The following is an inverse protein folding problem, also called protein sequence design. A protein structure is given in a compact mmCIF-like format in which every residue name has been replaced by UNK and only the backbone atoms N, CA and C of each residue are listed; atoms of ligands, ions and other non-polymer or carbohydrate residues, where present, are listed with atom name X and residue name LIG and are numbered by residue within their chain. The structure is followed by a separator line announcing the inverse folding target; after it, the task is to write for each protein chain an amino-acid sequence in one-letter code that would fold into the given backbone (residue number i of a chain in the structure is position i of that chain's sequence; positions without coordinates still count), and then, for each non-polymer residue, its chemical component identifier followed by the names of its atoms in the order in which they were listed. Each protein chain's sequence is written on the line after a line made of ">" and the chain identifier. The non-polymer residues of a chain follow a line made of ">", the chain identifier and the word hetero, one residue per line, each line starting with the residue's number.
data_IF_062642841915
#
_entry.id   IF_062642841915
#
_cell.length_a   1.000
_cell.length_b   1.000
_cell.length_c   1.000
_cell.angle_alpha   90.00
_cell.angle_beta   90.00
_cell.angle_gamma   90.00
#
_symmetry.space_group_name_H-M   'P 1'
#
loop_
_entity.id
_entity.type
_entity.pdbx_description
1 polymer ?
#
# COMPACT_ATOMS: atom_id res chain seq x y z
N UNK A 1 16.37 7.28 -22.85
CA UNK A 1 15.62 6.90 -21.67
C UNK A 1 15.68 8.70 -21.19
N UNK A 2 14.76 9.04 -21.17
CA UNK A 2 14.05 10.24 -20.66
C UNK A 2 14.84 10.83 -18.77
N UNK A 3 15.53 11.71 -18.92
CA UNK A 3 15.70 12.02 -17.15
C UNK A 3 14.55 13.36 -16.71
N UNK A 4 14.18 12.87 -15.63
CA UNK A 4 13.45 14.27 -15.06
C UNK A 4 13.78 14.24 -13.70
N UNK A 5 14.49 15.73 -13.72
CA UNK A 5 15.23 16.50 -12.59
C UNK A 5 13.85 17.13 -11.30
N UNK A 6 13.77 16.97 -9.91
CA UNK A 6 12.88 17.17 -9.15
C UNK A 6 13.63 18.27 -8.28
N UNK A 7 13.28 19.35 -8.53
CA UNK A 7 13.84 20.26 -6.86
C UNK A 7 13.17 20.06 -5.98
N UNK A 8 14.00 20.63 -4.75
CA UNK A 8 13.62 20.88 -3.35
C UNK A 8 12.08 21.56 -3.74
N UNK A 9 11.25 20.68 -2.70
CA UNK A 9 9.93 21.36 -2.60
C UNK A 9 9.82 22.37 -1.51
N UNK A 10 11.33 21.88 -0.42
CA UNK A 10 11.40 22.70 0.63
C UNK A 10 12.78 23.09 0.78
N UNK A 11 13.10 23.88 1.53
CA UNK A 11 14.21 24.45 1.97
C UNK A 11 14.82 23.74 3.24
N UNK A 12 15.91 22.64 3.75
CA UNK A 12 15.98 22.22 4.00
C UNK A 12 17.04 21.08 4.55
N UNK A 13 17.16 19.62 5.19
CA UNK A 13 18.52 19.01 5.14
C UNK A 13 18.45 17.53 4.23
N UNK A 14 18.65 17.16 3.03
CA UNK A 14 18.07 16.26 2.69
C UNK A 14 18.47 15.01 3.64
N UNK A 15 17.91 13.89 3.42
CA UNK A 15 18.78 12.61 3.56
C UNK A 15 18.06 11.19 3.28
N UNK A 16 18.93 9.81 3.12
CA UNK A 16 18.43 8.69 2.51
C UNK A 16 16.79 8.63 3.32
N UNK A 17 15.69 8.34 2.79
CA UNK A 17 14.36 7.39 3.07
C UNK A 17 14.70 6.42 4.08
N UNK A 18 15.78 5.51 4.03
CA UNK A 18 15.92 4.77 5.11
C UNK A 18 16.20 5.33 6.33
N UNK A 19 16.16 6.02 6.37
CA UNK A 19 16.81 7.08 7.98
C UNK A 19 15.31 8.13 8.67
N UNK A 20 14.28 7.53 7.71
CA UNK A 20 12.81 7.97 7.99
C UNK A 20 12.44 6.79 9.73
N UNK A 21 12.22 7.44 11.07
CA UNK A 21 11.56 6.68 11.44
C UNK A 21 10.13 5.92 11.85
N UNK A 22 9.70 5.41 10.21
CA UNK A 22 8.59 4.82 9.85
C UNK A 22 9.30 3.41 9.16
N UNK A 23 9.03 2.44 9.44
CA UNK A 23 9.03 1.24 8.33
C UNK A 23 8.59 1.45 6.91
N UNK A 24 7.22 1.99 6.81
CA UNK A 24 6.51 2.15 5.90
C UNK A 24 7.45 3.21 4.85
N UNK A 25 8.36 3.85 4.82
CA UNK A 25 8.94 4.75 3.98
C UNK A 25 10.38 4.17 4.34
N UNK A 26 11.30 4.00 5.57
CA UNK A 26 12.43 3.50 5.19
C UNK A 26 12.76 2.36 4.72
N UNK A 27 11.88 1.35 4.09
CA UNK A 27 11.78 0.12 3.69
C UNK A 27 11.31 0.12 2.10
N UNK A 28 11.05 1.31 1.71
CA UNK A 28 10.47 2.01 0.22
C UNK A 28 9.46 1.14 -0.20
N UNK A 29 8.39 1.05 1.13
CA UNK A 29 7.43 -0.26 0.78
C UNK A 29 6.04 0.75 -0.38
N UNK A 30 6.02 1.96 0.14
CA UNK A 30 5.17 2.94 -0.97
C UNK A 30 5.59 3.39 -2.27
N UNK A 31 7.12 3.43 -2.39
CA UNK A 31 8.16 3.82 -3.27
C UNK A 31 9.30 4.14 -2.52
N UNK A 32 10.48 4.51 -3.85
CA UNK A 32 11.77 5.06 -3.68
C UNK A 32 11.88 6.53 -3.65
N UNK A 33 13.08 7.23 -3.17
CA UNK A 33 12.60 8.59 -2.89
C UNK A 33 14.25 9.39 -2.08
N UNK A 34 13.72 10.51 -1.57
CA UNK A 34 14.46 11.39 -0.47
C UNK A 34 13.50 11.55 0.92
N UNK A 35 13.76 11.62 1.96
CA UNK A 35 13.11 12.52 2.77
C UNK A 35 14.01 13.74 3.44
N UNK A 36 13.34 15.02 3.64
CA UNK A 36 13.90 15.83 3.68
C UNK A 36 13.25 16.97 5.78
N UNK A 37 14.39 17.54 6.01
CA UNK A 37 13.68 17.93 7.46
C UNK A 37 13.85 19.43 6.97
N UNK A 38 12.78 20.09 7.35
CA UNK A 38 12.01 21.34 6.63
C UNK A 38 12.50 22.31 7.35
N UNK A 39 12.75 23.35 6.93
CA UNK A 39 13.35 24.91 7.20
C UNK A 39 12.65 25.72 6.92
N UNK A 40 11.40 25.45 5.60
CA UNK A 40 11.00 26.41 5.20
C UNK A 40 9.32 26.13 5.57
N UNK A 41 7.76 27.13 5.69
CA UNK A 41 6.70 26.56 5.93
C UNK A 41 5.98 26.35 4.96
N UNK A 42 6.75 25.75 3.68
CA UNK A 42 6.07 26.01 2.44
C UNK A 42 6.39 25.38 1.33
N UNK A 43 5.78 23.58 1.42
CA UNK A 43 5.90 22.78 -0.11
C UNK A 43 5.91 23.50 -1.28
N UNK A 44 6.59 23.43 -2.01
CA UNK A 44 6.09 23.83 -3.53
C UNK A 44 6.29 22.54 -4.33
N UNK A 45 5.59 23.18 -5.65
CA UNK A 45 6.18 21.93 -6.55
C UNK A 45 7.38 21.60 -7.19
N UNK A 46 7.86 20.00 -7.04
CA UNK A 46 8.97 19.70 -7.34
C UNK A 46 9.64 19.79 -8.97
N UNK A 47 8.44 19.92 -9.58
CA UNK A 47 8.69 19.67 -11.13
C UNK A 47 6.85 20.45 -11.35
N UNK A 48 6.92 20.24 -13.26
CA UNK A 48 5.69 20.56 -13.16
C UNK A 48 4.73 19.23 -13.88
N UNK A 49 3.50 19.81 -12.95
CA UNK A 49 2.75 18.55 -12.96
C UNK A 49 1.78 18.75 -12.87
N UNK A 50 -0.12 17.74 -12.70
CA UNK A 50 -1.14 17.91 -12.29
C UNK A 50 -1.41 17.23 -10.35
N UNK A 51 -1.74 17.92 -9.77
CA UNK A 51 -2.61 17.53 -8.58
C UNK A 51 -3.25 15.90 -8.72
N UNK A 52 -3.26 14.72 -8.27
CA UNK A 52 -4.06 13.62 -8.81
C UNK A 52 -5.13 13.52 -7.37
N UNK A 53 -3.65 13.69 -6.60
CA UNK A 53 -4.88 13.60 -4.98
C UNK A 53 -4.24 14.42 -4.03
N UNK A 54 -4.79 15.16 -3.05
CA UNK A 54 -4.79 15.93 -2.12
C UNK A 54 -5.55 15.21 -0.85
N UNK A 55 -4.86 15.01 -0.10
CA UNK A 55 -4.77 14.22 1.29
C UNK A 55 -6.23 15.09 2.35
N UNK A 56 -7.29 14.81 2.54
CA UNK A 56 -8.29 15.43 3.75
C UNK A 56 -7.71 16.10 4.65
N UNK A 57 -6.80 15.33 5.39
CA UNK A 57 -5.86 16.31 6.36
C UNK A 57 -4.90 17.05 6.33
N UNK A 58 -4.46 17.30 4.72
CA UNK A 58 -3.86 18.10 3.82
C UNK A 58 -2.31 18.40 4.11
N UNK A 59 -2.19 17.19 4.86
CA UNK A 59 -0.49 16.97 5.11
C UNK A 59 0.23 16.40 4.04
N UNK A 60 -0.45 15.58 3.10
CA UNK A 60 0.13 14.94 1.70
C UNK A 60 -0.52 15.16 0.43
N UNK A 61 0.10 15.55 -0.59
CA UNK A 61 -0.35 15.63 -1.64
C UNK A 61 0.09 14.71 -2.67
N UNK A 62 -0.34 14.56 -4.21
CA UNK A 62 0.49 13.04 -4.90
C UNK A 62 0.21 14.25 -6.33
N UNK A 63 1.35 14.18 -6.85
CA UNK A 63 0.96 14.59 -8.29
C UNK A 63 1.76 13.96 -9.56
N UNK A 64 1.03 14.18 -10.37
CA UNK A 64 1.56 13.73 -11.60
C UNK A 64 1.69 14.30 -12.53
N UNK A 65 3.47 13.99 -13.49
CA UNK A 65 3.67 14.40 -14.16
C UNK A 65 3.50 14.45 -16.04
N UNK A 66 3.77 15.52 -16.63
CA UNK A 66 3.05 15.05 -17.97
C UNK A 66 3.61 13.71 -19.22
N UNK A 67 4.91 13.24 -17.86
CA UNK A 67 5.72 11.62 -18.54
C UNK A 67 5.40 10.46 -18.08
N UNK A 68 4.20 10.83 -17.17
CA UNK A 68 3.43 9.86 -16.27
C UNK A 68 4.09 9.17 -14.96
N UNK A 69 5.03 9.66 -14.55
CA UNK A 69 6.02 9.94 -13.18
C UNK A 69 4.73 10.07 -12.03
N UNK A 70 4.96 9.75 -11.03
CA UNK A 70 3.91 9.93 -9.59
C UNK A 70 4.44 10.08 -8.49
N UNK A 71 4.18 11.85 -7.71
CA UNK A 71 5.22 11.29 -7.17
C UNK A 71 4.51 12.17 -5.53
N UNK A 72 4.43 11.24 -4.38
CA UNK A 72 3.76 11.66 -3.21
C UNK A 72 4.82 12.37 -2.45
N UNK A 73 4.31 13.45 -1.91
CA UNK A 73 4.87 14.15 -0.66
C UNK A 73 4.34 14.30 0.61
N UNK A 74 4.63 13.82 1.53
CA UNK A 74 3.69 13.70 2.80
C UNK A 74 4.79 14.07 3.59
N UNK A 75 4.29 15.15 4.03
CA UNK A 75 4.52 16.29 5.37
C UNK A 75 4.48 15.84 6.86
N UNK A 76 5.51 15.15 7.41
CA UNK A 76 5.78 15.03 8.64
C UNK A 76 5.38 13.24 8.99
N UNK A 77 5.42 12.49 9.96
CA UNK A 77 5.07 11.47 10.51
C UNK A 77 3.87 11.32 11.16
N UNK A 78 2.78 10.54 10.96
CA UNK A 78 1.63 10.23 11.71
C UNK A 78 1.04 11.84 11.80
N UNK A 79 0.84 12.60 10.98
CA UNK A 79 0.19 13.59 10.31
C UNK A 79 -1.25 13.94 10.32
N UNK A 80 -1.85 13.07 9.84
CA UNK A 80 -3.12 12.40 10.02
C UNK A 80 -3.68 12.50 11.44
N UNK A 81 -3.10 12.46 12.40
CA UNK A 81 -3.72 12.80 13.84
C UNK A 81 -4.27 14.29 13.59
N UNK A 82 -3.28 15.27 13.45
CA UNK A 82 -3.33 16.44 13.36
C UNK A 82 -4.62 16.66 12.82
N UNK A 83 -5.44 16.09 11.72
CA UNK A 83 -6.58 16.30 11.25
C UNK A 83 -6.85 17.68 10.49
N UNK A 84 -5.92 18.00 10.00
CA UNK A 84 -5.66 19.14 9.71
C UNK A 84 -5.13 20.50 9.97
N UNK A 85 -4.95 19.95 10.91
CA UNK A 85 -4.29 21.20 12.21
C UNK A 85 -3.09 21.51 11.83
N UNK A 86 -2.48 22.96 11.52
CA UNK A 86 -1.06 22.83 11.19
C UNK A 86 -1.15 23.19 9.73
N UNK A 87 -1.84 22.58 8.42
CA UNK A 87 -2.02 22.74 6.95
C UNK A 87 -2.83 23.87 6.25
N UNK A 88 -2.33 24.05 5.43
CA UNK A 88 -3.37 25.17 4.69
C UNK A 88 -3.01 24.89 3.01
N UNK A 89 -4.05 24.13 2.73
CA UNK A 89 -3.36 23.69 1.21
C UNK A 89 -4.15 24.77 0.43
N UNK A 90 -3.39 25.10 -0.62
CA UNK A 90 -3.48 26.22 -1.57
C UNK A 90 -3.55 25.86 -3.04
N UNK A 91 -3.96 25.15 -3.20
CA UNK A 91 -4.16 23.67 -4.55
C UNK A 91 -5.23 23.14 -4.20
N UNK A 92 -5.84 22.20 -5.31
CA UNK A 92 -6.97 21.33 -5.17
C UNK A 92 -6.31 20.54 -6.12
N UNK A 93 -7.53 19.10 -5.67
CA UNK A 93 -7.48 17.81 -6.72
C UNK A 93 -7.38 18.35 -8.16
N UNK A 94 -6.85 18.00 -9.34
CA UNK A 94 -7.46 18.59 -10.51
C UNK A 94 -6.42 19.54 -11.22
N UNK A 95 -5.80 20.33 -10.32
CA UNK A 95 -5.10 21.99 -11.02
C UNK A 95 -3.68 21.42 -11.17
N UNK A 96 -3.19 22.36 -12.16
CA UNK A 96 -2.27 22.23 -12.50
C UNK A 96 -1.15 23.56 -12.01
N UNK A 97 0.43 22.57 -11.77
CA UNK A 97 0.74 23.19 -11.16
C UNK A 97 2.40 23.13 -12.18
N UNK A 98 3.17 24.05 -11.75
CA UNK A 98 4.42 24.52 -12.55
C UNK A 98 5.70 24.23 -11.62
N UNK A 99 7.06 23.96 -11.67
CA UNK A 99 8.01 23.84 -10.76
C UNK A 99 7.96 25.45 -9.84
N UNK A 100 7.98 24.90 -9.05
CA UNK A 100 8.07 26.10 -7.69
C UNK A 100 6.54 27.08 -7.30
N UNK A 101 5.56 26.61 -8.06
CA UNK A 101 4.14 26.67 -7.45
C UNK A 101 4.13 26.35 -5.49
N UNK A 102 3.47 27.41 -5.02
CA UNK A 102 2.90 26.81 -3.77
C UNK A 102 2.20 25.48 -3.81
N UNK A 103 1.98 24.65 -2.89
CA UNK A 103 0.71 23.58 -2.54
C UNK A 103 0.40 23.76 -1.59
N UNK A 104 1.23 23.82 -0.69
CA UNK A 104 0.64 23.21 0.90
C UNK A 104 1.62 24.48 1.81
N UNK A 105 0.76 25.60 2.48
CA UNK A 105 1.51 25.88 3.79
C UNK A 105 1.62 25.19 4.71
N UNK A 106 2.03 25.03 5.79
CA UNK A 106 2.33 24.84 7.14
C UNK A 106 3.11 25.35 8.60
N UNK A 107 2.41 25.20 9.76
CA UNK A 107 2.90 25.72 10.79
C UNK A 107 4.09 24.55 11.25
N UNK A 108 5.43 25.18 10.72
CA UNK A 108 6.58 24.40 11.15
C UNK A 108 7.19 23.75 12.51
N UNK A 109 6.42 24.96 13.60
CA UNK A 109 6.82 24.51 15.02
C UNK A 109 5.44 24.25 15.46
N UNK A 110 4.75 24.03 14.92
CA UNK A 110 2.88 23.30 15.41
C UNK A 110 2.94 21.96 14.98
N UNK A 111 3.53 21.98 13.74
CA UNK A 111 3.85 20.41 12.96
C UNK A 111 4.85 19.40 14.07
N UNK A 112 6.17 20.21 14.04
CA UNK A 112 7.18 19.84 14.85
C UNK A 112 6.82 19.61 16.27
N UNK A 113 6.07 20.07 17.32
CA UNK A 113 5.88 19.99 18.01
C UNK A 113 4.52 18.94 18.71
N UNK A 114 3.59 18.72 17.59
CA UNK A 114 2.40 17.68 17.59
C UNK A 114 2.51 16.61 16.99
N UNK A 115 3.47 16.11 15.78
CA UNK A 115 3.50 15.42 15.19
C UNK A 115 4.56 14.08 15.96
N UNK A 116 4.67 13.05 15.32
CA UNK A 116 6.16 11.50 15.42
C UNK A 116 7.15 12.46 15.20
N UNK A 117 7.17 13.14 14.32
CA UNK A 117 8.25 13.84 13.07
C UNK A 117 8.10 14.95 12.10
N UNK A 118 8.85 15.76 11.74
CA UNK A 118 8.63 16.66 11.29
C UNK A 118 9.28 16.29 9.49
N UNK A 119 10.15 15.15 9.59
CA UNK A 119 10.42 14.57 8.27
C UNK A 119 9.61 14.30 7.24
N UNK A 120 9.84 14.84 5.89
CA UNK A 120 9.12 15.26 4.89
C UNK A 120 9.55 14.61 3.48
N UNK A 121 8.63 13.31 3.65
CA UNK A 121 9.27 12.75 2.03
C UNK A 121 8.43 12.82 1.05
N UNK A 122 9.40 12.90 0.35
CA UNK A 122 9.39 13.05 -1.50
C UNK A 122 9.87 11.36 -2.09
N UNK A 123 8.36 10.83 -2.37
CA UNK A 123 8.77 9.51 -3.36
C UNK A 123 7.93 9.26 -4.02
N UNK A 124 8.59 8.83 -5.42
CA UNK A 124 7.82 8.09 -6.47
C UNK A 124 7.01 6.81 -5.93
N UNK A 125 5.88 7.01 -6.17
CA UNK A 125 5.17 5.77 -6.07
C UNK A 125 4.93 4.77 -7.05
N UNK A 126 5.38 5.32 -8.75
CA UNK A 126 5.00 3.98 -9.53
C UNK A 126 6.71 3.61 -10.00
N UNK A 127 7.18 3.18 -9.43
CA UNK A 127 8.45 2.20 -9.50
C UNK A 127 8.92 1.76 -10.48
N UNK A 128 7.98 1.15 -11.02
CA UNK A 128 8.06 0.27 -12.71
C UNK A 128 8.65 1.11 -13.71
N UNK A 129 8.03 2.13 -13.71
CA UNK A 129 7.97 3.10 -14.79
C UNK A 129 10.07 3.81 -14.70
N UNK A 130 10.48 3.31 -13.64
CA UNK A 130 11.68 4.20 -13.48
C UNK A 130 13.01 2.82 -13.24
N UNK A 131 13.76 3.42 -14.44
CA UNK A 131 14.96 2.71 -14.64
C UNK A 131 16.42 3.01 -13.51
N UNK A 132 16.02 3.84 -13.19
CA UNK A 132 16.88 4.41 -12.04
C UNK A 132 16.85 5.53 -11.73
N UNK A 133 16.89 5.65 -9.76
CA UNK A 133 16.77 6.88 -9.25
C UNK A 133 18.17 7.36 -8.85
N UNK A 134 18.75 8.36 -8.64
CA UNK A 134 20.02 8.99 -7.92
C UNK A 134 19.01 10.36 -7.13
N UNK A 135 19.08 10.28 -5.74
CA UNK A 135 19.24 10.74 -5.14
C UNK A 135 20.61 11.73 -4.50
N UNK A 136 20.06 13.06 -4.16
CA UNK A 136 21.08 13.94 -3.38
C UNK A 136 20.66 14.08 -2.14
N UNK A 137 21.97 14.79 -1.60
CA UNK A 137 21.77 14.56 -0.39
C UNK A 137 22.97 16.23 0.79
N UNK A 138 22.33 16.45 1.70
CA UNK A 138 23.09 17.71 2.62
C UNK A 138 21.40 18.99 2.04
N UNK A 139 22.21 19.99 2.16
CA UNK A 139 21.06 20.93 2.48
C UNK A 139 20.71 21.68 1.06
N UNK A 140 19.53 22.24 1.08
CA UNK A 140 18.59 22.75 0.02
C UNK A 140 17.87 23.74 -0.12
N UNK A 141 17.70 24.54 -0.76
CA UNK A 141 16.95 25.20 -1.02
C UNK A 141 15.83 25.76 -2.30
N UNK A 142 14.81 25.52 -1.23
CA UNK A 142 13.40 25.32 -2.15
C UNK A 142 13.56 25.75 -3.75
N UNK A 143 13.04 25.00 -4.57
CA UNK A 143 13.18 25.74 -6.15
C UNK A 143 14.42 25.94 -6.79
N UNK A 144 15.73 25.66 -6.05
CA UNK A 144 17.16 25.90 -6.95
C UNK A 144 18.16 24.54 -6.59
N UNK A 145 17.93 23.63 -6.39
CA UNK A 145 18.78 22.44 -5.70
C UNK A 145 17.80 21.32 -6.56
N UNK A 146 18.60 20.08 -7.59
CA UNK A 146 17.71 19.39 -7.45
C UNK A 146 18.37 18.14 -6.34
N UNK A 147 16.94 17.22 -5.95
CA UNK A 147 16.95 16.61 -4.96
C UNK A 147 16.54 14.91 -5.41
N UNK A 148 16.36 14.64 -6.46
CA UNK A 148 16.12 13.29 -7.20
C UNK A 148 16.61 14.04 -8.97
N UNK A 149 17.34 13.07 -9.18
CA UNK A 149 17.23 12.41 -10.81
C UNK A 149 16.61 11.39 -10.99
N UNK A 150 15.50 11.28 -12.05
CA UNK A 150 14.73 9.65 -12.37
C UNK A 150 14.86 9.66 -13.23
N UNK A 151 15.53 8.65 -13.89
CA UNK A 151 15.88 7.97 -15.00
C UNK A 151 14.78 6.63 -15.28
N UNK A 152 13.78 7.72 -16.67
CA UNK A 152 12.70 6.83 -16.83
C UNK A 152 12.99 5.37 -17.87
N UNK A 153 12.62 4.45 -17.75
CA UNK A 153 12.84 3.57 -18.59
C UNK A 153 12.34 4.23 -20.21
N UNK A 154 13.48 4.00 -20.92
CA UNK A 154 13.66 4.50 -22.32
C UNK A 154 12.05 4.32 -22.91
N UNK A 155 11.57 5.04 -23.88
CA UNK A 155 10.93 3.96 -24.76
C UNK A 155 11.16 2.61 -25.43
N UNK A 156 10.69 1.32 -24.56
CA UNK A 156 10.46 0.70 -24.88
C UNK A 156 8.84 1.37 -25.33
N UNK A 157 8.77 0.75 -26.70
CA UNK A 157 7.33 0.66 -27.32
C UNK A 157 6.64 0.33 -26.53
N UNK A 158 5.45 1.74 -25.80
CA UNK A 158 4.78 2.13 -25.46
C UNK A 158 3.87 0.38 -25.96
N UNK A 159 3.70 -0.53 -25.40
CA UNK A 159 2.58 -1.37 -25.12
C UNK A 159 1.52 -0.99 -24.03
N UNK A 160 1.76 0.50 -24.18
CA UNK A 160 0.62 1.37 -24.34
C UNK A 160 -0.77 1.23 -23.37
N UNK A 161 -0.18 1.15 -21.72
CA UNK A 161 -1.75 1.60 -20.94
C UNK A 161 -2.59 3.04 -21.38
N UNK A 162 -2.52 3.10 -22.80
CA UNK A 162 -3.01 4.11 -22.98
C UNK A 162 -4.07 3.98 -24.73
N UNK A 163 -3.45 2.54 -25.26
CA UNK A 163 -4.54 1.98 -25.92
C UNK A 163 -5.55 0.76 -25.65
N UNK A 164 -5.14 0.25 -24.54
CA UNK A 164 -5.94 -0.79 -23.81
C UNK A 164 -7.12 -0.38 -22.74
N UNK A 165 -8.20 -0.13 -23.35
CA UNK A 165 -9.40 0.45 -22.81
C UNK A 165 -9.65 -0.72 -21.76
N UNK A 166 -9.64 -0.05 -20.37
CA UNK A 166 -9.96 -0.90 -19.55
C UNK A 166 -11.02 -1.78 -19.34
N UNK A 167 -10.99 -3.44 -19.54
CA UNK A 167 -11.78 -4.39 -19.41
C UNK A 167 -11.77 -4.26 -17.79
N UNK A 168 -13.63 -4.24 -17.52
CA UNK A 168 -14.52 -4.14 -16.50
C UNK A 168 -15.34 -5.32 -16.06
N UNK A 169 -15.06 -5.76 -15.16
CA UNK A 169 -16.15 -7.17 -15.04
C UNK A 169 -17.27 -6.34 -14.94
N UNK A 170 -18.75 -7.05 -14.35
CA UNK A 170 -20.17 -7.29 -13.70
C UNK A 170 -19.25 -6.80 -12.61
N UNK A 171 -20.66 -6.95 -11.89
CA UNK A 171 -20.02 -6.60 -10.25
C UNK A 171 -20.11 -7.80 -9.62
N UNK A 172 -19.32 -8.64 -9.22
CA UNK A 172 -19.69 -9.88 -8.59
C UNK A 172 -19.58 -9.58 -6.84
N UNK A 173 -20.80 -10.62 -6.16
CA UNK A 173 -20.90 -10.52 -5.02
C UNK A 173 -20.07 -11.78 -4.40
N UNK A 174 -19.28 -11.21 -3.33
CA UNK A 174 -18.20 -12.64 -3.54
C UNK A 174 -19.40 -13.87 -2.16
N UNK A 175 -18.95 -14.87 -2.97
CA UNK A 175 -19.98 -16.25 -2.16
C UNK A 175 -19.24 -16.87 -1.25
N UNK A 176 -17.94 -16.22 -0.75
CA UNK A 176 -16.97 -16.90 0.16
C UNK A 176 -17.25 -16.49 1.73
N UNK A 177 -18.01 -17.62 2.35
CA UNK A 177 -18.26 -17.05 3.92
C UNK A 177 -17.17 -16.47 4.58
N UNK A 178 -16.23 -16.90 4.11
CA UNK A 178 -15.03 -15.93 4.96
C UNK A 178 -13.91 -15.30 4.31
N UNK A 179 -14.65 -14.32 3.42
CA UNK A 179 -14.18 -14.05 2.36
C UNK A 179 -13.10 -13.99 1.42
N UNK A 180 -12.00 -13.14 0.85
CA UNK A 180 -11.19 -13.65 0.00
C UNK A 180 -9.64 -13.72 1.05
N UNK A 181 -10.03 -14.40 1.83
CA UNK A 181 -8.83 -14.79 2.64
C UNK A 181 -7.61 -15.83 2.05
N UNK A 182 -6.43 -16.15 2.49
CA UNK A 182 -4.82 -16.59 1.99
C UNK A 182 -5.52 -18.01 0.59
N UNK A 183 -6.08 -18.69 0.83
CA UNK A 183 -6.27 -19.46 0.12
C UNK A 183 -7.31 -19.07 -1.43
N UNK A 184 -8.66 -18.56 -1.25
CA UNK A 184 -9.10 -18.19 -2.25
C UNK A 184 -8.16 -17.11 -3.20
N UNK A 185 -7.73 -16.15 -2.14
CA UNK A 185 -6.62 -15.33 -2.62
C UNK A 185 -5.57 -15.58 -3.84
N UNK A 186 -5.05 -16.81 -2.90
CA UNK A 186 -3.95 -17.99 -3.51
C UNK A 186 -4.55 -18.07 -5.10
N UNK A 187 -5.42 -18.61 -4.93
CA UNK A 187 -6.31 -19.55 -6.40
C UNK A 187 -6.80 -18.21 -7.37
N UNK A 188 -7.10 -17.04 -6.94
CA UNK A 188 -6.66 -16.00 -7.85
C UNK A 188 -5.56 -15.35 -8.40
N UNK A 189 -4.67 -15.24 -7.42
CA UNK A 189 -3.32 -14.79 -7.93
C UNK A 189 -2.44 -15.84 -9.16
N UNK A 190 -2.33 -17.20 -8.36
CA UNK A 190 -2.14 -18.57 -9.64
C UNK A 190 -2.58 -18.10 -10.88
N UNK A 191 -4.09 -17.81 -11.12
CA UNK A 191 -4.70 -17.87 -12.23
C UNK A 191 -4.17 -16.56 -13.03
N UNK A 192 -4.41 -15.14 -11.97
CA UNK A 192 -4.32 -13.70 -12.39
C UNK A 192 -2.60 -13.87 -12.94
N UNK A 193 -1.73 -14.49 -12.56
CA UNK A 193 -0.10 -14.58 -12.84
C UNK A 193 0.02 -15.23 -14.33
N UNK A 194 -0.97 -15.56 -15.11
CA UNK A 194 -0.70 -16.48 -16.24
C UNK A 194 -1.20 -15.53 -17.21
N UNK A 195 -1.69 -14.27 -17.06
CA UNK A 195 -1.66 -12.99 -18.12
C UNK A 195 -0.53 -11.98 -17.74
N UNK A 196 -0.42 -11.56 -19.15
CA UNK A 196 0.36 -10.18 -19.24
C UNK A 196 -0.22 -9.24 -18.80
N UNK A 197 -1.44 -9.20 -18.96
CA UNK A 197 -1.95 -7.88 -18.05
C UNK A 197 -2.28 -7.68 -17.05
N UNK A 198 -2.55 -6.24 -16.30
CA UNK A 198 -2.31 -6.20 -15.07
C UNK A 198 -3.72 -6.20 -14.64
N UNK A 199 -4.03 -6.93 -13.68
CA UNK A 199 -5.65 -7.22 -12.81
C UNK A 199 -5.29 -6.69 -11.43
N UNK A 200 -6.36 -5.87 -11.18
CA UNK A 200 -7.05 -5.33 -10.12
C UNK A 200 -7.93 -6.12 -10.04
N UNK A 201 -8.25 -6.50 -8.49
CA UNK A 201 -9.35 -6.16 -7.56
C UNK A 201 -10.09 -5.13 -6.71
N UNK A 202 -11.18 -4.47 -7.66
CA UNK A 202 -11.64 -3.28 -6.63
C UNK A 202 -12.40 -3.99 -6.01
N UNK A 203 -12.53 -3.33 -4.71
CA UNK A 203 -13.95 -3.03 -3.47
C UNK A 203 -14.19 -1.34 -3.23
N UNK A 204 -15.48 -0.59 -3.86
CA UNK A 204 -15.78 0.19 -3.70
C UNK A 204 -14.84 1.50 -4.26
N UNK A 205 -13.83 2.33 -3.64
CA UNK A 205 -12.52 2.55 -4.04
C UNK A 205 -11.36 2.40 -3.97
N UNK A 206 -11.20 0.95 -3.13
CA UNK A 206 -9.77 0.60 -3.19
C UNK A 206 -9.67 -0.31 -3.94
N UNK A 207 -8.06 -0.64 -4.56
CA UNK A 207 -7.53 -1.86 -4.82
C UNK A 207 -6.85 -2.29 -4.65
N UNK A 208 -6.74 -3.73 -5.11
CA UNK A 208 -5.57 -4.24 -4.82
C UNK A 208 -4.76 -5.31 -6.40
N UNK A 209 -3.47 -5.21 -6.61
CA UNK A 209 -3.00 -6.41 -7.35
C UNK A 209 -3.35 -8.06 -7.10
N UNK A 210 -4.01 -8.35 -8.12
CA UNK A 210 -4.97 -9.51 -8.09
C UNK A 210 -3.84 -10.60 -8.61
N UNK A 211 -2.66 -10.50 -8.93
CA UNK A 211 -1.49 -10.99 -9.01
C UNK A 211 -0.56 -10.83 -7.75
N UNK A 212 -0.73 -9.96 -6.77
CA UNK A 212 -0.18 -10.47 -5.22
C UNK A 212 -1.64 -10.72 -4.48
N UNK A 213 -1.03 -11.87 -3.46
CA UNK A 213 -1.81 -12.74 -2.42
C UNK A 213 -2.01 -11.48 -1.44
N UNK A 214 -0.84 -10.96 -0.36
CA UNK A 214 -0.64 -9.62 0.31
C UNK A 214 -1.83 -9.17 -0.65
N UNK A 215 -1.83 -8.44 -0.98
CA UNK A 215 -2.48 -7.28 -1.86
C UNK A 215 -3.85 -7.42 -1.54
N UNK A 216 -4.54 -8.47 -2.17
CA UNK A 216 -5.57 -9.25 -2.09
C UNK A 216 -6.31 -9.48 -0.81
N UNK A 217 -5.71 -10.00 -0.20
CA UNK A 217 -5.59 -9.82 1.51
C UNK A 217 -5.78 -8.97 2.12
N UNK A 218 -4.91 -7.53 2.36
CA UNK A 218 -5.01 -6.35 2.41
C UNK A 218 -6.00 -5.32 2.46
N UNK A 219 -6.77 -5.96 0.70
CA UNK A 219 -8.02 -5.49 0.48
C UNK A 219 -9.61 -5.84 1.38
N UNK A 220 -9.04 -6.74 2.30
CA UNK A 220 -9.79 -7.26 3.36
C UNK A 220 -11.30 -7.11 2.59
N UNK A 221 -11.35 -7.84 1.60
CA UNK A 221 -13.17 -8.43 0.78
C UNK A 221 -13.82 -9.40 1.97
N UNK A 222 -14.83 -9.52 2.37
CA UNK A 222 -15.88 -9.77 3.28
C UNK A 222 -16.78 -10.88 2.42
N UNK A 223 -17.00 -11.36 2.79
CA UNK A 223 -19.19 -12.72 2.51
C UNK A 223 -19.74 -11.31 1.47
N UNK A 224 -20.75 -11.77 0.83
CA UNK A 224 -21.19 -10.71 0.14
C UNK A 224 -21.00 -9.34 -0.18
N UNK A 225 -19.54 -8.82 -0.28
CA UNK A 225 -18.73 -7.56 -0.81
C UNK A 225 -18.74 -7.66 -1.91
N UNK A 226 -19.14 -6.57 -2.83
CA UNK A 226 -19.37 -6.64 -3.90
C UNK A 226 -17.91 -5.96 -4.65
N UNK A 227 -17.48 -6.58 -5.47
CA UNK A 227 -15.91 -6.45 -6.29
C UNK A 227 -16.30 -6.81 -7.62
N UNK A 228 -15.17 -5.86 -8.32
CA UNK A 228 -14.80 -5.58 -9.97
C UNK A 228 -13.58 -6.27 -10.26
N UNK A 229 -13.35 -7.00 -11.11
CA UNK A 229 -12.13 -7.45 -12.03
C UNK A 229 -11.93 -6.20 -12.82
N UNK A 230 -10.68 -5.58 -12.63
CA UNK A 230 -10.47 -4.31 -14.02
C UNK A 230 -9.09 -5.13 -14.24
N UNK A 231 -8.83 -5.38 -15.95
CA UNK A 231 -7.65 -5.90 -16.50
C UNK A 231 -7.28 -4.93 -17.10
N UNK A 232 -5.74 -4.45 -17.95
CA UNK A 232 -5.62 -3.65 -18.56
C UNK A 232 -4.58 -4.52 -19.39
N UNK A 233 -4.31 -4.38 -20.69
CA UNK A 233 -3.40 -5.16 -21.29
C UNK A 233 -3.71 -6.32 -22.80
N UNK A 234 -2.80 -7.00 -23.18
CA UNK A 234 -2.94 -7.11 -24.41
C UNK A 234 -4.18 -8.81 -24.44
N UNK A 235 -4.10 -9.04 -23.27
CA UNK A 235 -5.25 -10.31 -22.73
C UNK A 235 -6.24 -10.05 -21.57
N UNK A 236 -6.52 -8.89 -21.47
CA UNK A 236 -7.40 -7.96 -20.29
C UNK A 236 -9.13 -8.83 -20.63
N UNK A 237 -9.09 -8.90 -21.92
CA UNK A 237 -10.61 -9.45 -22.16
C UNK A 237 -10.27 -10.93 -21.53
N UNK A 238 -9.61 -11.99 -21.86
CA UNK A 238 -9.37 -13.24 -21.44
C UNK A 238 -9.23 -13.71 -20.23
N UNK A 239 -8.49 -12.61 -19.98
CA UNK A 239 -8.40 -12.38 -17.94
C UNK A 239 -9.53 -12.48 -17.07
N UNK A 240 -10.40 -11.26 -18.01
CA UNK A 240 -11.88 -10.69 -17.10
C UNK A 240 -12.53 -12.07 -17.34
N UNK A 241 -12.49 -12.31 -18.67
CA UNK A 241 -13.48 -13.69 -18.97
C UNK A 241 -13.58 -14.77 -18.05
N UNK A 242 -11.85 -15.18 -17.90
CA UNK A 242 -11.76 -16.27 -16.99
C UNK A 242 -11.77 -16.13 -15.74
N UNK A 243 -11.50 -15.12 -15.32
CA UNK A 243 -11.60 -14.79 -13.58
C UNK A 243 -12.60 -14.39 -13.38
N UNK A 244 -13.36 -13.62 -13.64
CA UNK A 244 -14.92 -13.28 -13.37
C UNK A 244 -15.52 -14.74 -13.09
N UNK A 245 -16.06 -15.83 -13.53
CA UNK A 245 -16.44 -16.73 -12.77
C UNK A 245 -15.91 -17.37 -11.71
N UNK A 246 -14.72 -17.68 -11.82
CA UNK A 246 -13.76 -18.11 -10.67
C UNK A 246 -14.23 -17.44 -9.57
N UNK A 247 -14.33 -16.12 -9.49
CA UNK A 247 -14.90 -14.96 -8.71
C UNK A 247 -15.83 -15.36 -8.26
N UNK A 248 -17.20 -15.37 -9.12
CA UNK A 248 -18.31 -15.60 -8.44
C UNK A 248 -18.41 -17.43 -8.19
N UNK A 249 -17.58 -18.12 -8.34
CA UNK A 249 -17.72 -19.71 -8.03
C UNK A 249 -17.10 -19.76 -6.42
N UNK A 250 -16.21 -18.63 -6.17
CA UNK A 250 -15.90 -18.94 -4.74
C UNK A 250 -14.25 -19.77 -4.80
N UNK A 251 -13.80 -19.51 -5.88
CA UNK A 251 -12.52 -19.90 -6.05
C UNK A 251 -11.90 -21.47 -5.90
N UNK A 252 -12.67 -22.21 -5.44
CA UNK A 252 -12.81 -23.75 -5.11
C UNK A 252 -12.87 -23.97 -3.38
N UNK A 253 -13.70 -22.66 -2.92
CA UNK A 253 -13.85 -22.94 -1.49
C UNK A 253 -15.03 -23.66 -1.26
N UNK A 254 -15.08 -24.37 -0.21
CA UNK A 254 -16.27 -25.64 -0.41
C UNK A 254 -17.22 -24.42 1.00
N UNK A 255 -18.54 -24.69 0.08
CA UNK A 255 -19.85 -24.04 0.31
C UNK A 255 -19.89 -23.03 -0.22
N UNK A 256 -19.43 -22.13 -0.74
CA UNK A 256 -19.25 -20.86 -1.51
C UNK A 256 -20.85 -21.30 -2.68
N UNK A 257 -22.19 -20.80 -2.43
CA UNK A 257 -22.96 -20.72 -3.27
C UNK A 257 -22.87 -19.46 -3.73
N UNK A 258 -23.43 -19.16 -5.49
CA UNK A 258 -23.27 -18.18 -5.90
C UNK A 258 -24.25 -17.34 -5.91
N UNK A 259 -24.27 -16.25 -5.13
CA UNK A 259 -25.43 -14.79 -4.90
C UNK A 259 -25.91 -13.71 -6.29
N UNK A 260 -27.01 -14.30 -6.70
CA UNK A 260 -27.09 -13.36 -7.89
C UNK A 260 -27.41 -11.90 -7.10
N UNK A 261 -26.83 -10.51 -7.74
CA UNK A 261 -27.31 -9.62 -6.86
C UNK A 261 -28.21 -8.70 -7.37
N UNK A 262 -29.05 -8.05 -6.36
CA UNK A 262 -30.33 -7.20 -6.85
C UNK A 262 -29.00 -5.70 -6.91
N UNK A 263 -29.96 -4.78 -7.61
CA UNK A 263 -29.84 -3.55 -7.64
C UNK A 263 -30.15 -2.37 -5.96
N UNK A 264 -28.45 -1.79 -6.03
CA UNK A 264 -28.88 -1.12 -4.51
C UNK A 264 -29.31 -0.53 -3.97
N UNK A 265 -28.47 -0.85 -2.17
CA UNK A 265 -29.33 -0.05 -1.31
C UNK A 265 -28.12 0.59 -0.69
N UNK A 266 -28.26 2.04 -0.69
CA UNK A 266 -27.22 3.31 0.43
C UNK A 266 -26.76 2.65 2.17
N UNK A 267 -25.48 2.90 1.81
CA UNK A 267 -25.10 2.62 3.11
C UNK A 267 -25.38 3.99 3.93
N UNK A 268 -25.57 3.92 5.35
CA UNK A 268 -26.14 4.92 6.10
C UNK A 268 -24.66 5.24 7.07
N UNK A 269 -24.36 6.18 7.08
CA UNK A 269 -23.01 6.69 7.37
C UNK A 269 -22.93 6.72 9.40
N UNK A 270 -21.90 5.99 9.52
CA UNK A 270 -21.32 5.17 10.79
C UNK A 270 -20.64 6.64 11.79
N UNK A 271 -21.04 7.58 12.16
CA UNK A 271 -20.61 8.37 13.35
C UNK A 271 -19.12 7.61 14.08
N UNK A 272 -18.10 7.97 14.26
CA UNK A 272 -17.30 7.62 15.49
C UNK A 272 -17.79 8.09 16.36
N UNK A 273 -17.82 7.45 17.59
CA UNK A 273 -18.48 7.38 19.40
C UNK A 273 -16.95 8.39 19.57
N UNK A 274 -17.38 9.77 20.32
CA UNK A 274 -16.66 10.34 21.32
C UNK A 274 -15.61 10.04 21.69
N UNK A 275 -14.43 10.65 22.21
CA UNK A 275 -13.44 9.82 22.48
C UNK A 275 -13.85 9.69 24.29
N UNK A 276 -13.56 8.41 24.58
CA UNK A 276 -14.27 8.03 26.03
C UNK A 276 -12.46 8.20 27.10
N UNK A 277 -13.32 8.88 28.55
CA UNK A 277 -12.67 8.98 29.39
C UNK A 277 -11.61 7.75 30.11
N UNK A 278 -10.43 8.10 30.36
CA UNK A 278 -9.32 7.01 30.80
C UNK A 278 -9.21 7.40 31.80
N UNK A 279 -8.95 6.59 33.16
CA UNK A 279 -8.78 6.58 34.41
C UNK A 279 -7.38 6.74 34.46
N UNK A 280 -7.20 7.66 35.12
CA UNK A 280 -5.69 7.76 35.79
C UNK A 280 -5.21 7.20 36.90
N UNK A 281 -5.83 6.44 37.21
CA UNK A 281 -5.45 5.26 38.21
C UNK A 281 -5.48 4.10 37.61
N UNK A 282 -4.10 3.39 37.80
CA UNK A 282 -3.79 2.59 36.52
C UNK A 282 -3.84 1.00 37.08
N UNK A 283 -4.74 1.01 38.48
CA UNK A 283 -5.88 -0.11 38.77
C UNK A 283 -7.21 -0.06 38.37
N UNK A 284 -7.45 0.95 37.75
CA UNK A 284 -8.99 1.42 37.14
C UNK A 284 -9.07 1.16 36.01
N UNK A 285 -9.98 0.12 35.30
CA UNK A 285 -10.08 0.01 33.64
C UNK A 285 -11.56 0.70 33.40
N UNK A 286 -12.15 1.44 32.98
CA UNK A 286 -13.03 2.31 32.75
C UNK A 286 -13.94 1.28 31.28
N UNK A 287 -14.54 0.30 31.60
CA UNK A 287 -15.42 -0.15 30.71
C UNK A 287 -16.96 0.22 29.93
N UNK A 288 -17.43 -0.77 29.05
CA UNK A 288 -18.69 -0.28 28.62
C UNK A 288 -19.34 -1.43 29.12
N UNK A 289 -20.39 -1.40 29.70
CA UNK A 289 -21.38 -2.46 29.83
C UNK A 289 -21.99 -2.50 28.47
N UNK A 290 -21.41 -4.24 28.22
CA UNK A 290 -21.87 -4.82 26.80
C UNK A 290 -23.50 -4.97 27.08
N UNK A 291 -23.57 -5.31 28.44
CA UNK A 291 -25.24 -6.55 28.93
C UNK A 291 -25.09 -5.90 30.46
N UNK A 292 -26.06 -6.09 31.14
CA UNK A 292 -26.47 -5.94 32.02
C UNK A 292 -26.28 -7.57 33.38
N UNK A 293 -25.43 -7.52 33.96
CA UNK A 293 -25.03 -8.84 34.50
C UNK A 293 -24.11 -8.74 35.55
N UNK A 294 -23.84 -9.54 36.38
CA UNK A 294 -22.48 -9.91 37.11
C UNK A 294 -21.59 -10.99 37.23
N UNK A 295 -20.31 -10.62 36.43
CA UNK A 295 -19.28 -11.58 36.06
C UNK A 295 -18.46 -11.87 37.13
N UNK A 296 -17.67 -12.89 37.45
CA UNK A 296 -16.64 -13.15 38.37
C UNK A 296 -16.00 -13.88 37.55
N UNK A 297 -14.99 -13.83 37.31
CA UNK A 297 -13.41 -14.40 37.09
C UNK A 297 -12.10 -13.96 37.06
N UNK A 298 -10.63 -14.60 36.92
CA UNK A 298 -9.35 -13.74 36.71
C UNK A 298 -9.34 -12.76 35.32
N UNK A 299 -8.91 -12.25 35.64
CA UNK A 299 -8.19 -11.00 34.25
C UNK A 299 -7.06 -11.25 34.13
N UNK A 300 -6.36 -11.60 32.69
CA UNK A 300 -5.38 -11.68 32.38
C UNK A 300 -5.14 -10.39 31.45
N UNK A 301 -3.81 -9.76 31.86
CA UNK A 301 -3.25 -8.67 31.24
C UNK A 301 -2.18 -9.51 30.16
N UNK A 302 -2.75 -9.62 28.71
CA UNK A 302 -1.18 -9.70 27.99
C UNK A 302 -0.23 -8.76 27.69
N UNK A 303 0.57 -9.17 28.10
CA UNK A 303 1.60 -8.18 27.81
C UNK A 303 2.70 -8.76 27.06
N UNK A 304 2.75 -7.74 25.50
CA UNK A 304 3.84 -8.44 24.27
C UNK A 304 5.24 -8.28 24.79
N UNK A 305 6.29 -9.17 25.13
CA UNK A 305 7.29 -8.51 24.71
C UNK A 305 7.50 -8.46 23.55
N UNK A 306 8.31 -7.50 23.26
CA UNK A 306 8.96 -6.31 22.26
C UNK A 306 10.37 -7.09 21.66
N UNK A 307 10.17 -8.09 20.88
CA UNK A 307 11.38 -8.65 20.27
C UNK A 307 12.44 -7.39 20.28
N UNK A 308 13.57 -7.43 20.42
CA UNK A 308 14.64 -6.60 19.95
C UNK A 308 15.10 -7.06 18.98
N UNK A 309 14.53 -7.11 17.40
CA UNK A 309 15.64 -7.71 16.77
C UNK A 309 16.56 -6.80 16.41
N UNK A 310 17.96 -7.24 16.77
CA UNK A 310 19.36 -6.48 16.10
C UNK A 310 19.61 -6.47 14.61
N UNK A 311 19.40 -5.52 14.06
CA UNK A 311 20.00 -5.67 12.22
C UNK A 311 21.29 -5.66 12.50
N UNK A 312 22.39 -6.53 12.10
CA UNK A 312 23.23 -6.88 11.86
C UNK A 312 23.27 -6.90 10.50
N UNK A 313 22.99 -6.03 9.41
CA UNK A 313 23.62 -6.02 7.83
C UNK A 313 24.57 -5.65 7.62
N UNK A 314 25.44 -6.46 6.77
CA UNK A 314 26.75 -5.87 6.08
C UNK A 314 27.14 -5.54 5.19
N UNK A 315 26.52 -6.02 3.86
CA UNK A 315 26.84 -5.88 2.38
C UNK A 315 25.79 -6.11 1.79
N UNK A 316 24.22 -5.20 1.05
CA UNK A 316 23.29 -5.38 0.21
C UNK A 316 23.65 -6.70 -0.24
N UNK A 317 24.26 -6.86 -1.54
CA UNK A 317 24.25 -7.84 -2.34
C UNK A 317 24.55 -9.47 -1.30
N UNK A 318 25.45 -9.33 -0.12
CA UNK A 318 25.65 -10.31 0.60
C UNK A 318 24.13 -10.63 1.53
N UNK A 319 23.66 -9.51 1.86
CA UNK A 319 22.08 -9.69 2.18
C UNK A 319 21.01 -10.38 0.84
N UNK A 320 21.36 -9.77 0.22
CA UNK A 320 20.43 -9.97 -0.87
C UNK A 320 20.47 -11.63 -1.37
N UNK A 321 21.68 -12.11 -1.82
CA UNK A 321 22.17 -13.44 -1.87
C UNK A 321 21.56 -14.37 -0.55
N UNK A 322 21.81 -13.88 0.51
CA UNK A 322 21.32 -14.83 1.85
C UNK A 322 19.93 -14.58 1.86
N UNK A 323 19.13 -13.90 1.67
CA UNK A 323 17.60 -13.73 1.41
C UNK A 323 17.00 -14.56 0.07
N UNK A 324 17.78 -14.89 -0.76
CA UNK A 324 17.47 -15.68 -2.16
C UNK A 324 17.85 -17.40 -1.41
N UNK A 325 18.92 -17.39 -0.92
CA UNK A 325 19.09 -18.67 0.09
C UNK A 325 18.27 -19.33 0.81
N UNK A 326 17.59 -18.03 1.68
CA UNK A 326 16.41 -18.51 2.56
C UNK A 326 15.01 -18.91 1.96
N UNK A 327 14.61 -18.24 0.69
CA UNK A 327 13.77 -18.16 0.39
C UNK A 327 13.49 -19.76 -0.23
N UNK A 328 14.47 -20.14 -1.25
CA UNK A 328 14.84 -21.61 -2.04
C UNK A 328 14.75 -22.76 -0.85
N UNK A 329 15.29 -22.39 0.03
CA UNK A 329 15.37 -23.12 1.28
C UNK A 329 14.05 -23.48 1.88
N UNK A 330 13.38 -22.14 2.40
CA UNK A 330 11.64 -22.29 2.94
C UNK A 330 10.90 -22.87 1.66
N UNK A 331 11.38 -22.93 0.44
CA UNK A 331 10.47 -23.69 -0.84
C UNK A 331 10.70 -25.15 -0.58
N UNK A 332 12.00 -25.29 -0.50
CA UNK A 332 12.34 -26.97 -0.25
C UNK A 332 11.54 -27.30 0.95
N UNK A 333 11.51 -26.84 2.20
CA UNK A 333 10.81 -27.24 3.07
C UNK A 333 9.59 -27.56 3.09
N UNK A 334 9.06 -26.44 2.51
CA UNK A 334 7.18 -26.46 2.12
C UNK A 334 6.79 -27.76 0.79
N UNK A 335 7.92 -27.81 0.45
CA UNK A 335 7.27 -28.79 -0.72
C UNK A 335 7.43 -29.97 -0.22
N UNK A 336 8.49 -30.86 0.96
CA UNK A 336 9.15 -31.86 1.35
C UNK A 336 7.70 -32.40 1.90
N UNK A 337 7.15 -30.78 3.23
CA UNK A 337 5.99 -30.73 4.00
C UNK A 337 4.91 -31.10 3.63
N UNK A 338 4.67 -30.47 2.23
CA UNK A 338 3.11 -30.86 1.34
C UNK A 338 3.00 -32.18 0.94
N UNK A 339 4.35 -32.68 0.43
CA UNK A 339 4.39 -33.68 -0.14
C UNK A 339 4.12 -35.39 0.78
N UNK A 340 4.38 -34.90 2.36
CA UNK A 340 4.66 -35.68 3.17
C UNK A 340 2.78 -36.09 3.58
N UNK A 341 2.75 -34.49 3.51
CA UNK A 341 1.08 -34.45 4.21
C UNK A 341 0.05 -34.97 2.91
N UNK A 342 0.48 -34.61 1.42
CA UNK A 342 -0.60 -35.74 0.57
C UNK A 342 -0.82 -37.11 0.66
N UNK A 343 0.70 -37.47 1.37
CA UNK A 343 0.19 -39.31 1.82
C UNK A 343 -0.20 -39.63 2.55
N UNK A 344 -0.12 -38.54 3.66
CA UNK A 344 -1.37 -38.94 4.51
C UNK A 344 -2.91 -38.58 4.54
N UNK A 345 -3.23 -38.22 3.43
CA UNK A 345 -4.26 -38.17 2.82
C UNK A 345 -5.40 -36.81 3.05
N UNK A 346 -4.96 -35.79 3.90
CA UNK A 346 -5.34 -34.55 4.72
C UNK A 346 -5.37 -33.37 3.25
N UNK A 347 -5.94 -33.77 2.44
CA UNK A 347 -6.02 -32.25 1.17
C UNK A 347 -6.42 -31.29 1.70
N UNK A 348 -6.89 -30.98 3.00
CA UNK A 348 -7.22 -29.50 3.30
C UNK A 348 -6.14 -29.32 3.44
N UNK A 349 -5.12 -30.10 4.32
CA UNK A 349 -3.99 -29.60 5.38
C UNK A 349 -2.97 -29.40 3.97
N UNK A 350 -2.70 -29.43 3.17
CA UNK A 350 -2.06 -29.32 1.98
C UNK A 350 -1.86 -28.15 1.64
N UNK A 351 -3.55 -28.02 1.61
CA UNK A 351 -3.67 -26.55 0.45
C UNK A 351 -3.59 -25.22 1.47
N UNK A 352 -3.23 -25.81 2.91
CA UNK A 352 -2.77 -24.40 3.59
C UNK A 352 -0.88 -24.20 3.18
N UNK A 353 -0.21 -25.27 2.54
CA UNK A 353 1.27 -24.91 2.64
C UNK A 353 1.63 -24.56 1.03
N UNK A 354 0.36 -24.73 0.02
CA UNK A 354 0.09 -24.19 -1.16
C UNK A 354 0.24 -22.93 -0.81
N UNK A 355 -0.73 -22.19 0.16
CA UNK A 355 -1.02 -20.62 -0.02
C UNK A 355 0.40 -19.85 0.75
N UNK A 356 1.81 -20.63 1.43
CA UNK A 356 2.62 -20.32 1.99
C UNK A 356 3.60 -20.32 1.08
N UNK A 357 3.62 -21.37 -0.33
CA UNK A 357 4.84 -21.30 -1.21
C UNK A 357 4.36 -20.01 -1.73
N UNK A 358 3.09 -19.26 -2.52
CA UNK A 358 2.96 -18.44 -2.88
C UNK A 358 3.09 -16.92 -1.91
N UNK A 359 3.33 -17.37 -1.24
CA UNK A 359 3.89 -15.74 -0.44
C UNK A 359 5.32 -15.70 -0.24
N UNK A 360 6.22 -16.93 -0.87
CA UNK A 360 7.48 -16.64 -1.17
C UNK A 360 7.70 -16.33 -2.67
N UNK A 361 6.81 -16.02 -3.07
CA UNK A 361 6.99 -15.64 -4.25
C UNK A 361 5.68 -14.56 -5.06
N UNK A 362 5.62 -13.55 -3.68
CA UNK A 362 4.92 -12.45 -3.64
C UNK A 362 5.58 -11.37 -4.12
N UNK A 363 5.18 -10.96 -5.61
CA UNK A 363 5.82 -9.25 -5.72
C UNK A 363 6.22 -8.38 -4.90
N UNK A 364 5.21 -8.38 -3.72
CA UNK A 364 4.61 -7.16 -2.96
C UNK A 364 6.02 -7.40 -1.52
N UNK A 365 6.48 -8.35 -1.84
CA UNK A 365 7.39 -9.20 -0.57
C UNK A 365 8.87 -9.09 -0.94
N UNK A 366 9.35 -9.36 -2.86
CA UNK A 366 10.15 -9.92 -3.02
C UNK A 366 11.08 -8.50 -3.67
N UNK A 367 10.12 -7.43 -3.73
CA UNK A 367 10.36 -5.91 -3.88
C UNK A 367 10.70 -5.14 -2.49
#
# INVERSE_FOLDING_TARGET
>A
MKQIMLQAPLSGYLMPLERVPDPVFAQKMVGDGVALDPASPSLLAPCDGQVVQLHPAHHALTLATTDGLELLMHIGLDTVNLKGAGFEPVVKTGDQVKLGDPLIHFDVDYVATHAKSLLTMIVVTNGERVAGIKSHSGSVTAGQESILEVTLNGEQADHTEKDFEPVVSDAILIPNHDGLHARPAAVLSNVARKYQADIYLQKGSEQANAKSVVALMNLNVQHNDKVKLIARGVDAHEAIRTLSPMVEQGLGEAGATPVSAPASVSVAEINAPAPRPRSDDPNLLLGVTASPGLAVGNIFQIRHTTIKVTETAADPKEEEEYLRQAIEAAKIELEALQARLHVEADPAKAAIFAAHQELLEDPDLLD
#
